data_IF_476262866942
#
_entry.id   IF_476262866942
#
_cell.length_a   1.000
_cell.length_b   1.000
_cell.length_c   1.000
_cell.angle_alpha   90.00
_cell.angle_beta   90.00
_cell.angle_gamma   90.00
#
_symmetry.space_group_name_H-M   'P 1'
#
loop_
_entity.id
_entity.type
_entity.pdbx_description
1 polymer ?
#
# COMPACT_ATOMS: atom_id res chain seq x y z
N UNK A 1 24.69 -19.73 10.65
CA UNK A 1 24.09 -19.30 9.04
C UNK A 1 24.66 -19.90 7.79
N UNK A 2 24.38 -21.15 7.46
CA UNK A 2 24.58 -21.74 5.92
C UNK A 2 23.79 -21.04 5.23
N UNK A 3 24.19 -20.32 3.96
CA UNK A 3 23.65 -19.67 2.96
C UNK A 3 24.49 -20.10 1.87
N UNK A 4 23.50 -20.35 0.38
CA UNK A 4 24.17 -19.99 -0.68
C UNK A 4 24.76 -18.66 -0.85
N UNK A 5 26.20 -19.13 -1.68
CA UNK A 5 27.07 -17.80 -2.18
C UNK A 5 26.10 -17.39 -4.04
N UNK A 6 26.00 -16.25 -4.04
CA UNK A 6 25.57 -15.87 -5.07
C UNK A 6 26.96 -15.58 -6.76
N UNK A 7 26.63 -16.57 -7.17
CA UNK A 7 27.52 -16.52 -8.34
C UNK A 7 26.81 -15.92 -9.23
N UNK A 8 27.26 -14.59 -9.36
CA UNK A 8 27.18 -13.52 -10.33
C UNK A 8 27.32 -14.13 -12.25
N UNK A 9 27.88 -15.45 -12.00
CA UNK A 9 28.29 -15.68 -13.34
C UNK A 9 26.97 -16.80 -14.01
N UNK A 10 26.56 -17.74 -13.22
CA UNK A 10 25.92 -18.76 -13.08
C UNK A 10 24.22 -18.17 -12.85
N UNK A 11 24.17 -17.53 -11.56
CA UNK A 11 22.76 -17.12 -11.31
C UNK A 11 22.27 -15.96 -12.64
N UNK A 12 20.36 -16.64 -12.88
CA UNK A 12 20.11 -16.15 -14.04
C UNK A 12 20.73 -15.83 -15.07
N UNK A 13 21.25 -16.89 -15.44
CA UNK A 13 22.60 -16.55 -16.62
C UNK A 13 23.41 -15.24 -16.59
N UNK A 14 23.53 -15.24 -15.08
CA UNK A 14 24.65 -14.05 -15.16
C UNK A 14 24.39 -12.65 -15.10
N UNK A 15 24.49 -12.14 -13.94
CA UNK A 15 24.66 -10.91 -13.28
C UNK A 15 25.43 -10.18 -13.23
N UNK A 16 25.19 -8.52 -14.10
CA UNK A 16 26.55 -7.42 -14.31
C UNK A 16 25.26 -6.83 -12.90
N UNK A 17 26.18 -5.78 -12.04
CA UNK A 17 26.06 -4.96 -11.41
C UNK A 17 25.84 -3.43 -12.35
N UNK A 18 24.96 -2.66 -12.16
CA UNK A 18 24.78 -1.42 -13.19
C UNK A 18 24.18 -0.03 -12.19
N UNK A 19 23.96 0.07 -10.50
CA UNK A 19 24.07 1.20 -10.16
C UNK A 19 23.59 0.92 -8.51
N UNK A 20 23.81 1.76 -7.83
CA UNK A 20 23.69 1.84 -6.49
C UNK A 20 21.96 2.10 -6.24
N UNK A 21 21.38 1.63 -5.35
CA UNK A 21 20.09 1.64 -5.19
C UNK A 21 19.59 1.70 -3.66
N UNK A 22 18.22 1.36 -2.84
CA UNK A 22 18.11 2.48 -1.54
C UNK A 22 18.17 3.43 -1.11
N UNK A 23 17.27 3.54 -0.23
CA UNK A 23 17.16 5.05 0.79
C UNK A 23 18.13 5.06 1.74
N UNK A 24 17.68 6.13 2.95
CA UNK A 24 18.67 6.30 3.57
C UNK A 24 18.99 5.15 4.57
N UNK A 25 18.16 3.76 4.32
CA UNK A 25 18.81 3.10 5.27
C UNK A 25 18.92 1.33 4.79
N UNK A 26 18.87 1.45 3.63
CA UNK A 26 18.84 0.05 2.88
C UNK A 26 20.17 0.26 1.69
N UNK A 27 21.08 -0.64 2.39
CA UNK A 27 22.41 -0.42 1.50
C UNK A 27 22.30 -1.71 0.41
N UNK A 28 21.53 -1.22 -1.14
CA UNK A 28 21.05 -2.48 -2.33
C UNK A 28 22.07 -1.89 -3.37
N UNK A 29 22.39 -3.09 -4.28
CA UNK A 29 22.59 -3.24 -5.99
C UNK A 29 21.81 -3.61 -6.40
N UNK A 30 21.35 -2.74 -7.99
CA UNK A 30 20.97 -2.84 -8.86
C UNK A 30 21.86 -4.21 -9.46
N UNK A 31 21.53 -5.07 -10.00
CA UNK A 31 21.94 -6.19 -10.85
C UNK A 31 21.09 -6.50 -11.89
N UNK A 32 21.70 -6.77 -13.80
CA UNK A 32 20.85 -7.04 -14.49
C UNK A 32 21.43 -8.50 -14.98
N UNK A 33 20.59 -9.34 -15.33
CA UNK A 33 20.73 -11.01 -16.44
C UNK A 33 21.11 -9.96 -17.26
N UNK A 34 21.62 -11.50 -18.15
CA UNK A 34 21.93 -11.40 -19.84
C UNK A 34 20.50 -11.09 -20.88
N UNK A 35 19.56 -11.53 -20.37
CA UNK A 35 18.06 -11.74 -20.69
C UNK A 35 17.65 -10.20 -20.74
N UNK A 36 18.36 -9.29 -19.75
CA UNK A 36 18.29 -8.10 -19.62
C UNK A 36 16.74 -8.24 -18.18
N UNK A 37 16.34 -8.76 -17.57
CA UNK A 37 15.87 -9.15 -16.56
C UNK A 37 16.54 -8.08 -15.42
N UNK A 38 16.16 -7.21 -14.06
CA UNK A 38 16.40 -6.59 -13.48
C UNK A 38 16.31 -6.95 -12.36
N UNK A 39 17.24 -6.99 -11.48
CA UNK A 39 17.24 -7.37 -10.05
C UNK A 39 17.88 -6.54 -9.10
N UNK A 40 17.40 -6.93 -7.36
CA UNK A 40 18.45 -6.24 -6.85
C UNK A 40 18.65 -7.02 -5.51
N UNK A 41 20.17 -6.46 -5.20
CA UNK A 41 20.41 -7.43 -4.05
C UNK A 41 20.22 -6.56 -2.96
N UNK A 42 19.21 -6.59 -1.93
CA UNK A 42 19.55 -6.30 -0.72
C UNK A 42 20.27 -6.79 0.17
N UNK A 43 21.61 -5.72 1.22
CA UNK A 43 21.36 -6.09 2.00
C UNK A 43 20.51 -6.66 3.67
N UNK A 44 20.91 -7.18 4.20
CA UNK A 44 20.22 -7.92 5.55
C UNK A 44 20.97 -6.85 6.53
N UNK A 45 21.85 -6.52 6.58
CA UNK A 45 22.03 -5.28 7.76
C UNK A 45 21.78 -3.97 7.13
N UNK A 46 21.15 -3.50 8.18
CA UNK A 46 20.38 -2.13 7.87
C UNK A 46 21.20 -1.06 8.80
N UNK A 47 22.64 -0.37 7.92
CA UNK A 47 22.92 0.68 8.71
C UNK A 47 22.41 2.02 8.36
N UNK A 48 21.67 2.40 9.89
CA UNK A 48 20.79 3.28 10.20
C UNK A 48 21.61 4.84 10.78
N UNK A 49 22.73 3.95 10.84
CA UNK A 49 23.83 5.60 11.57
C UNK A 49 24.05 7.30 10.03
N UNK A 50 23.90 6.22 9.07
CA UNK A 50 23.93 6.84 8.21
C UNK A 50 22.52 8.51 8.00
N UNK A 51 22.06 8.38 8.48
CA UNK A 51 20.19 9.17 8.52
C UNK A 51 21.07 10.09 9.49
N UNK A 52 21.56 10.28 10.66
CA UNK A 52 21.96 11.23 11.59
C UNK A 52 22.84 11.69 10.92
N UNK A 53 22.92 12.89 11.31
CA UNK A 53 23.90 14.57 11.47
C UNK A 53 25.00 13.84 11.79
N UNK A 54 26.34 13.90 10.84
CA UNK A 54 27.58 13.38 11.03
C UNK A 54 27.91 13.73 12.77
N UNK A 55 27.62 14.92 13.18
CA UNK A 55 27.56 14.97 15.01
C UNK A 55 26.99 14.07 15.57
N UNK A 56 25.88 13.83 15.19
CA UNK A 56 25.11 12.92 16.11
C UNK A 56 25.83 10.98 15.65
N UNK A 57 26.61 10.95 14.97
CA UNK A 57 26.71 9.50 14.46
C UNK A 57 27.84 8.33 15.43
N UNK A 58 28.75 9.57 16.13
CA UNK A 58 29.20 9.29 17.40
C UNK A 58 28.74 9.44 18.54
N UNK A 59 27.02 10.22 18.76
CA UNK A 59 26.88 9.93 19.81
C UNK A 59 25.76 8.56 20.80
N UNK A 60 25.15 9.12 21.65
CA UNK A 60 24.72 8.19 22.45
C UNK A 60 23.08 7.67 21.79
N UNK A 61 22.97 8.52 20.41
CA UNK A 61 22.06 8.29 19.57
C UNK A 61 21.88 7.56 18.74
N UNK A 62 23.59 7.24 18.29
CA UNK A 62 23.36 5.93 17.61
C UNK A 62 22.99 4.42 18.29
N UNK A 63 23.73 4.21 19.18
CA UNK A 63 23.48 3.08 20.01
C UNK A 63 21.61 2.95 19.89
N UNK A 64 20.93 3.79 20.34
CA UNK A 64 19.60 3.76 20.17
C UNK A 64 18.92 3.75 19.00
N UNK A 65 19.00 3.99 17.55
CA UNK A 65 19.10 4.01 16.62
C UNK A 65 19.36 2.62 16.01
N UNK A 66 20.22 2.15 16.64
CA UNK A 66 20.66 0.82 16.33
C UNK A 66 19.69 -0.38 16.93
N UNK A 67 19.50 0.28 18.30
CA UNK A 67 18.41 -0.69 19.03
C UNK A 67 16.81 -0.67 18.48
N UNK A 68 16.68 0.74 17.70
CA UNK A 68 15.18 0.36 17.05
C UNK A 68 15.31 -0.45 15.78
N UNK A 69 16.79 -0.30 15.22
CA UNK A 69 16.68 -0.87 13.85
C UNK A 69 16.53 -2.44 14.43
N UNK A 70 17.05 -3.40 15.00
CA UNK A 70 16.80 -4.29 15.87
C UNK A 70 15.80 -4.97 16.61
N UNK A 71 14.68 -3.91 16.31
CA UNK A 71 12.90 -4.43 16.43
C UNK A 71 12.60 -5.00 15.26
N UNK A 72 13.28 -4.31 14.15
CA UNK A 72 12.49 -5.15 12.86
C UNK A 72 13.13 -6.47 12.20
N UNK A 73 12.24 -7.57 11.61
CA UNK A 73 12.72 -8.89 11.36
C UNK A 73 13.61 -8.64 10.13
N UNK A 74 14.74 -8.95 10.21
CA UNK A 74 15.90 -9.13 9.40
C UNK A 74 15.14 -9.97 8.04
N UNK A 75 14.80 -11.04 8.09
CA UNK A 75 14.73 -11.78 7.47
C UNK A 75 12.82 -11.73 6.81
N UNK A 76 12.07 -10.81 6.99
CA UNK A 76 11.02 -10.93 6.90
C UNK A 76 10.11 -11.35 5.86
N UNK A 77 11.18 -10.62 4.63
CA UNK A 77 10.91 -11.15 3.03
C UNK A 77 10.21 -12.08 2.67
N UNK A 78 10.98 -13.54 3.63
CA UNK A 78 11.15 -14.97 3.03
C UNK A 78 9.80 -15.20 3.24
N UNK A 79 9.25 -15.38 4.09
CA UNK A 79 8.61 -16.06 4.96
C UNK A 79 7.10 -14.92 4.34
N UNK A 80 7.56 -13.51 4.17
CA UNK A 80 5.96 -13.08 3.53
C UNK A 80 6.06 -13.81 1.83
N UNK A 81 6.98 -13.55 1.30
CA UNK A 81 6.98 -14.15 -0.19
C UNK A 81 6.87 -15.24 -0.48
N UNK A 82 6.63 -16.22 0.38
CA UNK A 82 6.00 -17.51 0.48
C UNK A 82 4.44 -17.26 0.74
N UNK A 83 3.90 -16.65 1.50
CA UNK A 83 2.53 -16.57 2.00
C UNK A 83 1.76 -15.94 0.64
N UNK A 84 2.62 -14.79 0.12
CA UNK A 84 1.92 -14.15 -1.10
C UNK A 84 2.22 -15.22 -2.38
N UNK A 85 3.12 -16.10 -2.43
CA UNK A 85 2.75 -17.21 -3.22
C UNK A 85 1.71 -17.88 -3.60
N UNK A 86 0.46 -17.51 -2.35
CA UNK A 86 -0.50 -18.49 -2.18
C UNK A 86 -1.84 -17.20 -3.11
N UNK A 87 -1.07 -16.33 -3.03
CA UNK A 87 -2.51 -15.10 -3.20
C UNK A 87 -2.04 -14.72 -4.87
N UNK A 88 -2.87 -13.57 -5.08
CA UNK A 88 -2.93 -12.74 -6.71
C UNK A 88 -2.06 -11.10 -6.33
N UNK A 89 -1.59 -11.33 -5.14
CA UNK A 89 -1.18 -10.07 -4.69
C UNK A 89 0.52 -10.35 -5.80
N UNK A 90 0.61 -9.11 -6.79
CA UNK A 90 1.95 -8.95 -7.65
C UNK A 90 2.95 -8.57 -6.42
N UNK A 91 3.92 -9.46 -6.07
CA UNK A 91 5.21 -9.68 -5.21
C UNK A 91 6.78 -9.81 -5.73
N UNK A 92 7.78 -9.07 -5.48
CA UNK A 92 8.96 -10.06 -6.27
C UNK A 92 9.19 -10.70 -4.90
N UNK A 93 9.85 -11.57 -5.08
CA UNK A 93 10.71 -13.04 -4.66
C UNK A 93 12.32 -13.28 -3.85
N UNK A 94 11.97 -12.56 -2.94
CA UNK A 94 13.74 -12.41 -1.71
C UNK A 94 14.16 -13.59 -2.22
N UNK A 95 15.47 -14.14 -2.67
CA UNK A 95 15.90 -14.85 -2.22
C UNK A 95 17.49 -14.92 -1.17
N UNK A 96 17.85 -15.49 0.19
CA UNK A 96 19.12 -15.22 1.03
C UNK A 96 20.13 -15.79 0.16
N UNK A 97 21.04 -14.70 0.07
CA UNK A 97 22.36 -14.84 -0.44
C UNK A 97 23.94 -14.23 -0.12
N UNK A 98 24.66 -14.81 0.32
CA UNK A 98 25.94 -14.43 0.77
C UNK A 98 26.63 -14.18 -0.80
N UNK A 99 27.14 -12.50 -0.96
CA UNK A 99 27.54 -12.13 -2.01
C UNK A 99 29.14 -11.73 -1.92
N UNK A 100 29.74 -12.58 -2.64
CA UNK A 100 31.03 -13.16 -2.88
C UNK A 100 31.88 -12.16 -3.19
N UNK A 101 33.08 -11.85 -2.15
CA UNK A 101 34.23 -10.99 -2.79
C UNK A 101 34.67 -11.67 -4.17
N UNK A 102 34.27 -10.68 -5.07
CA UNK A 102 34.50 -10.62 -6.67
C UNK A 102 34.82 -9.73 -7.83
N UNK A 103 35.87 -9.45 -8.37
CA UNK A 103 35.94 -8.88 -9.36
C UNK A 103 34.74 -8.24 -10.63
N UNK A 104 33.82 -9.16 -10.46
CA UNK A 104 32.60 -8.77 -10.91
C UNK A 104 31.99 -7.61 -10.77
N UNK A 105 31.68 -7.63 -9.19
CA UNK A 105 31.54 -6.43 -8.96
C UNK A 105 31.95 -4.84 -8.89
N UNK A 106 33.35 -4.82 -9.85
CA UNK A 106 33.95 -3.99 -10.18
C UNK A 106 33.92 -2.63 -9.05
N UNK A 107 33.60 -1.03 -9.32
CA UNK A 107 33.44 -0.19 -8.61
C UNK A 107 32.93 -0.12 -7.36
N UNK A 108 31.41 -1.51 -7.32
CA UNK A 108 30.81 -1.63 -6.12
C UNK A 108 31.40 -2.60 -5.26
N UNK A 109 32.58 -3.26 -5.06
CA UNK A 109 33.38 -4.24 -4.60
C UNK A 109 33.46 -3.98 -3.11
N UNK A 110 34.22 -2.65 -2.72
CA UNK A 110 34.51 -2.24 -1.71
C UNK A 110 33.20 -2.06 -0.74
N UNK A 111 32.03 -1.64 -0.83
CA UNK A 111 31.02 -1.54 -0.17
C UNK A 111 30.16 -2.63 -0.48
N UNK A 112 30.15 -4.11 -1.10
CA UNK A 112 29.09 -4.84 -1.71
C UNK A 112 29.92 -6.66 -1.24
N UNK A 113 31.00 -6.00 -1.41
CA UNK A 113 31.69 -7.81 -0.90
C UNK A 113 31.16 -8.29 0.59
N UNK A 114 31.05 -9.59 0.23
CA UNK A 114 31.48 -10.41 1.52
C UNK A 114 29.73 -9.88 2.83
N UNK A 115 28.80 -9.36 2.15
CA UNK A 115 27.58 -8.94 2.01
C UNK A 115 26.43 -10.08 1.99
N UNK A 116 25.42 -10.04 3.47
CA UNK A 116 24.47 -11.24 3.63
C UNK A 116 23.63 -9.75 3.21
N UNK A 117 22.63 -11.01 1.91
CA UNK A 117 21.41 -10.22 1.86
C UNK A 117 20.62 -10.66 0.61
N UNK A 118 19.47 -10.05 0.46
CA UNK A 118 17.96 -10.86 -0.52
C UNK A 118 18.33 -10.36 -2.11
N UNK A 119 18.20 -11.59 -2.83
CA UNK A 119 18.40 -11.06 -3.95
C UNK A 119 16.67 -11.16 -5.03
N UNK A 120 16.47 -10.22 -5.44
CA UNK A 120 14.87 -10.38 -5.46
C UNK A 120 14.58 -9.41 -7.05
N UNK A 121 13.39 -9.58 -7.52
CA UNK A 121 13.42 -9.53 -8.71
C UNK A 121 12.72 -7.97 -9.32
N UNK A 122 13.53 -6.98 -9.76
CA UNK A 122 12.95 -5.83 -9.87
C UNK A 122 12.16 -5.53 -11.05
N UNK A 123 10.58 -5.17 -10.35
CA UNK A 123 9.60 -4.56 -11.22
C UNK A 123 9.93 -3.74 -12.12
N UNK A 124 9.77 -4.17 -13.37
CA UNK A 124 10.12 -3.26 -14.32
C UNK A 124 9.11 -3.19 -16.15
N UNK A 125 9.31 -2.40 -16.69
CA UNK A 125 8.35 -1.98 -17.47
C UNK A 125 8.78 -3.12 -18.63
N UNK A 126 7.93 -3.66 -19.70
CA UNK A 126 8.48 -4.68 -21.18
C UNK A 126 8.95 -4.32 -21.39
N UNK A 127 10.23 -5.21 -22.00
CA UNK A 127 11.56 -5.18 -22.57
C UNK A 127 11.15 -6.26 -24.07
N UNK A 128 12.08 -5.86 -25.08
CA UNK A 128 12.04 -6.34 -26.64
C UNK A 128 11.58 -8.21 -26.13
N UNK A 129 12.63 -8.48 -25.06
CA UNK A 129 12.31 -10.02 -25.48
C UNK A 129 11.82 -10.07 -23.90
N UNK A 130 11.46 -9.32 -22.77
CA UNK A 130 10.79 -9.85 -21.61
C UNK A 130 9.55 -9.19 -21.41
N UNK A 131 8.25 -9.84 -20.94
CA UNK A 131 7.21 -9.46 -20.71
C UNK A 131 7.44 -8.59 -19.41
N UNK A 132 6.50 -7.32 -19.31
CA UNK A 132 6.51 -6.63 -18.19
C UNK A 132 6.16 -7.30 -16.97
N UNK A 133 6.65 -6.85 -15.47
CA UNK A 133 6.67 -7.47 -14.26
C UNK A 133 4.57 -7.72 -14.11
N UNK A 134 4.70 -8.73 -13.69
CA UNK A 134 3.37 -9.07 -13.44
C UNK A 134 2.70 -9.21 -15.16
N UNK A 135 3.34 -9.70 -16.17
CA UNK A 135 2.41 -9.65 -17.95
C UNK A 135 1.81 -7.95 -17.92
N UNK A 136 2.39 -6.47 -17.42
CA UNK A 136 2.01 -5.63 -17.30
C UNK A 136 2.46 -4.77 -18.80
N UNK A 137 1.82 -3.86 -18.96
CA UNK A 137 2.05 -2.93 -19.85
C UNK A 137 2.85 -2.03 -19.88
N UNK A 138 2.59 -1.36 -18.44
CA UNK A 138 3.70 -0.47 -17.65
C UNK A 138 3.63 -1.07 -16.16
N UNK A 139 4.86 -0.52 -15.31
CA UNK A 139 5.32 -0.61 -14.43
C UNK A 139 5.68 0.79 -13.49
N UNK A 140 4.59 1.80 -12.99
CA UNK A 140 4.82 2.81 -12.62
C UNK A 140 5.06 3.01 -11.18
N UNK A 141 5.72 4.60 -10.69
CA UNK A 141 5.80 5.08 -9.03
C UNK A 141 4.33 5.57 -9.00
N UNK A 142 3.96 5.49 -7.31
CA UNK A 142 2.70 6.40 -7.42
C UNK A 142 2.68 7.74 -7.81
N UNK A 143 3.53 8.24 -7.71
CA UNK A 143 3.32 9.67 -7.61
C UNK A 143 2.76 10.07 -9.74
N UNK A 144 3.89 9.12 -10.56
CA UNK A 144 3.02 8.88 -11.89
C UNK A 144 1.72 8.51 -11.89
N UNK A 145 1.66 7.33 -10.84
CA UNK A 145 0.02 6.97 -11.17
C UNK A 145 -0.91 8.03 -10.53
N UNK A 146 -1.13 8.67 -9.49
CA UNK A 146 -1.83 10.05 -8.86
C UNK A 146 -1.66 10.93 -9.95
N UNK A 147 -0.69 11.23 -10.92
CA UNK A 147 -1.11 12.05 -12.30
C UNK A 147 -1.54 11.56 -13.65
N UNK A 148 -1.52 10.29 -13.29
CA UNK A 148 -2.42 9.70 -14.32
C UNK A 148 -3.79 9.76 -14.17
N UNK A 149 -4.20 9.29 -12.78
CA UNK A 149 -5.44 9.38 -12.34
C UNK A 149 -6.44 10.33 -12.40
N UNK A 150 -5.10 11.29 -11.74
CA UNK A 150 -6.06 13.07 -11.73
C UNK A 150 -6.35 13.91 -12.98
N UNK A 151 -5.75 13.34 -14.19
CA UNK A 151 -4.99 13.65 -15.75
C UNK A 151 -6.77 13.52 -16.38
N UNK A 152 -7.08 11.64 -16.21
CA UNK A 152 -8.12 11.23 -17.03
C UNK A 152 -8.39 9.85 -16.10
N UNK A 153 -9.85 10.17 -15.75
CA UNK A 153 -10.85 9.38 -15.26
C UNK A 153 -10.87 7.64 -15.76
N UNK A 154 -10.63 8.23 -17.44
CA UNK A 154 -10.31 6.45 -17.63
C UNK A 154 -9.11 5.78 -17.10
N UNK A 155 -8.64 5.84 -16.55
CA UNK A 155 -7.54 5.54 -15.36
C UNK A 155 -7.98 5.12 -13.99
N UNK A 156 -7.91 4.08 -13.78
CA UNK A 156 -8.29 3.56 -12.19
C UNK A 156 -7.23 2.52 -12.11
N UNK A 157 -7.41 2.11 -9.95
CA UNK A 157 -6.78 1.44 -9.51
C UNK A 157 -7.84 0.32 -9.25
N UNK A 158 -7.44 -1.30 -9.61
CA UNK A 158 -7.89 -2.28 -9.00
C UNK A 158 -7.92 -2.16 -7.12
N UNK A 159 -9.25 -1.49 -7.11
CA UNK A 159 -9.63 -1.08 -5.37
C UNK A 159 -9.77 -2.44 -4.56
N UNK A 160 -10.57 -3.63 -5.17
CA UNK A 160 -10.55 -5.32 -4.90
C UNK A 160 -9.20 -5.46 -4.55
N UNK A 161 -8.10 -5.40 -5.77
CA UNK A 161 -6.54 -6.39 -5.38
C UNK A 161 -6.12 -5.10 -4.51
N UNK A 162 -6.30 -4.15 -4.46
CA UNK A 162 -5.29 -2.93 -3.15
C UNK A 162 -5.97 -3.66 -2.29
N UNK A 163 -7.14 -3.73 -1.84
CA UNK A 163 -8.07 -4.01 -0.44
C UNK A 163 -7.15 -5.21 -0.24
N UNK A 164 -6.86 -6.41 -0.37
CA UNK A 164 -5.85 -7.29 -0.67
C UNK A 164 -4.54 -7.46 0.26
N UNK A 165 -4.11 -6.66 -0.86
CA UNK A 165 -2.72 -6.52 -0.70
C UNK A 165 -2.58 -5.28 0.93
N UNK A 166 -3.29 -4.25 1.24
CA UNK A 166 -3.27 -3.56 2.45
C UNK A 166 -3.75 -4.51 3.49
N UNK A 167 -4.98 -5.52 3.29
CA UNK A 167 -5.12 -6.30 4.48
C UNK A 167 -3.91 -7.16 4.83
N UNK A 168 -3.34 -7.78 4.01
CA UNK A 168 -2.44 -8.83 3.68
C UNK A 168 -1.13 -7.48 4.74
N UNK A 169 -0.49 -6.17 4.56
CA UNK A 169 0.20 -5.66 5.13
C UNK A 169 -0.43 -5.50 6.62
N UNK A 170 -1.67 -5.28 6.78
CA UNK A 170 -2.01 -5.09 8.30
C UNK A 170 -1.93 -6.76 8.90
N UNK A 171 -1.96 -7.47 8.23
CA UNK A 171 -1.98 -9.04 8.64
C UNK A 171 -0.35 -9.34 9.61
N UNK A 172 0.36 -8.86 8.72
CA UNK A 172 1.49 -8.84 9.25
C UNK A 172 2.64 -7.79 10.02
N UNK A 173 1.78 -7.08 10.73
CA UNK A 173 1.80 -5.75 10.81
C UNK A 173 3.09 -4.82 10.72
N UNK A 174 2.83 -4.24 9.22
CA UNK A 174 3.77 -3.64 8.16
C UNK A 174 3.27 -2.36 8.34
N UNK A 175 3.89 -1.26 9.60
CA UNK A 175 3.02 -0.44 10.20
C UNK A 175 4.03 1.01 9.14
N UNK A 176 4.92 0.73 8.16
CA UNK A 176 5.65 1.58 7.77
C UNK A 176 5.82 1.93 6.27
N UNK A 177 4.16 1.42 5.66
CA UNK A 177 3.56 1.77 4.60
C UNK A 177 3.12 2.93 3.70
N UNK A 178 4.27 3.78 2.69
CA UNK A 178 3.67 4.91 2.22
C UNK A 178 3.81 4.69 1.19
N UNK A 179 2.82 5.86 0.05
CA UNK A 179 3.43 5.93 -1.13
C UNK A 179 4.51 4.78 -1.76
N UNK A 180 5.82 5.97 -1.78
CA UNK A 180 6.66 5.14 -2.22
C UNK A 180 7.20 3.55 -2.34
N UNK A 181 6.87 2.89 -0.82
CA UNK A 181 6.50 1.25 -1.34
C UNK A 181 5.86 0.81 -2.02
N UNK A 182 4.87 1.37 -2.84
CA UNK A 182 4.29 0.73 -4.23
C UNK A 182 4.71 1.11 -5.77
N UNK A 183 4.98 -0.40 -5.93
CA UNK A 183 4.96 -0.04 -7.51
C UNK A 183 3.53 -0.43 -8.16
N UNK A 184 3.02 -0.10 -9.69
CA UNK A 184 1.64 -0.22 -10.05
C UNK A 184 1.68 -1.25 -11.41
N UNK A 185 1.42 -2.32 -11.86
CA UNK A 185 1.21 -2.29 -13.08
C UNK A 185 0.09 -2.02 -13.57
N UNK A 186 0.44 -1.27 -14.67
CA UNK A 186 -0.84 -1.07 -15.72
C UNK A 186 -0.79 -2.01 -16.86
N UNK A 187 -2.52 -2.28 -16.69
CA UNK A 187 -3.19 -2.76 -17.94
C UNK A 187 -3.82 -1.99 -18.77
N UNK A 188 -3.64 -2.44 -19.92
CA UNK A 188 -4.62 -1.36 -21.25
C UNK A 188 -6.03 -1.95 -21.28
N UNK A 189 -7.21 -1.24 -20.96
CA UNK A 189 -8.49 -2.09 -21.23
C UNK A 189 -8.77 -0.71 -21.77
N UNK A 190 -9.48 -1.01 -23.04
CA UNK A 190 -10.02 -0.05 -24.04
C UNK A 190 -9.62 1.34 -23.87
N UNK A 191 -10.14 2.37 -23.82
CA UNK A 191 -9.26 3.87 -23.43
C UNK A 191 -8.45 4.20 -22.15
N UNK A 192 -8.58 3.55 -21.52
CA UNK A 192 -7.62 3.66 -20.24
C UNK A 192 -6.73 2.40 -20.20
N UNK A 193 -5.93 2.34 -18.35
CA UNK A 193 -5.50 1.57 -17.71
C UNK A 193 -5.39 1.36 -16.70
N UNK A 194 -5.81 0.36 -16.20
CA UNK A 194 -6.36 -0.59 -14.90
C UNK A 194 -5.37 -0.68 -14.31
N UNK A 195 -4.74 -0.38 -13.19
CA UNK A 195 -3.28 -0.62 -12.13
C UNK A 195 -3.49 -1.33 -10.68
N UNK A 196 -2.55 -2.22 -10.81
CA UNK A 196 -2.56 -3.60 -9.87
C UNK A 196 -1.48 -3.10 -8.90
N UNK A 197 -1.95 -2.95 -7.51
CA UNK A 197 -0.99 -2.81 -6.86
C UNK A 197 0.38 -4.10 -6.71
N UNK A 198 1.88 -3.22 -6.23
CA UNK A 198 2.98 -4.24 -6.43
C UNK A 198 3.19 -4.15 -4.96
N UNK A 199 2.82 -4.23 -3.82
CA UNK A 199 3.89 -3.69 -2.68
C UNK A 199 5.64 -4.06 -2.84
N UNK A 200 5.86 -3.38 -2.27
CA UNK A 200 7.37 -3.17 -2.20
C UNK A 200 7.77 -3.14 -0.85
N UNK A 201 9.04 -3.11 -0.15
CA UNK A 201 9.43 -2.82 1.21
C UNK A 201 9.12 -3.60 2.16
N UNK A 202 8.69 -4.27 2.47
CA UNK A 202 8.21 -4.62 3.60
C UNK A 202 8.86 -5.20 4.75
N UNK A 203 9.79 -4.45 5.04
CA UNK A 203 10.88 -3.57 6.28
C UNK A 203 10.44 -3.75 7.91
N UNK A 204 9.32 -3.39 7.87
CA UNK A 204 8.96 -3.12 9.02
C UNK A 204 7.91 -4.27 9.71
N UNK A 205 7.40 -5.15 8.35
CA UNK A 205 6.89 -6.16 8.98
C UNK A 205 7.35 -7.58 10.14
N UNK A 206 6.47 -7.92 10.94
CA UNK A 206 7.05 -8.86 12.15
C UNK A 206 7.55 -8.15 12.76
N UNK A 207 7.47 -6.62 13.20
CA UNK A 207 8.46 -5.99 14.14
C UNK A 207 8.01 -6.56 15.69
N UNK A 208 9.21 -6.51 16.69
CA UNK A 208 9.36 -7.07 17.73
C UNK A 208 9.70 -5.64 18.69
N UNK A 209 8.47 -4.98 19.27
CA UNK A 209 8.23 -3.96 20.14
C UNK A 209 8.66 -4.35 21.96
N UNK A 210 10.10 -4.87 22.17
CA UNK A 210 10.15 -5.10 23.82
C UNK A 210 11.13 -3.94 24.45
N UNK A 211 10.96 -4.16 26.11
CA UNK A 211 11.74 -2.87 26.56
C UNK A 211 11.41 -1.73 26.71
N UNK A 212 11.93 -0.67 28.25
CA UNK A 212 11.09 0.25 28.52
C UNK A 212 11.38 1.39 27.76
N UNK A 213 12.61 1.89 26.81
CA UNK A 213 11.84 2.60 26.22
C UNK A 213 11.41 2.32 24.85
N UNK A 214 11.10 1.24 24.66
CA UNK A 214 10.33 0.85 23.48
C UNK A 214 8.91 0.86 23.92
N UNK A 215 8.24 0.81 25.21
CA UNK A 215 7.25 0.55 25.89
C UNK A 215 7.03 2.13 26.00
N UNK A 216 7.92 3.13 25.91
CA UNK A 216 7.34 4.77 26.21
C UNK A 216 7.49 5.09 24.74
N UNK A 217 8.07 4.78 23.92
CA UNK A 217 7.66 5.34 22.07
C UNK A 217 6.47 4.51 21.94
N UNK A 218 6.38 3.41 22.24
CA UNK A 218 4.85 2.65 21.87
C UNK A 218 3.37 3.60 22.06
N UNK A 219 3.67 4.62 22.62
CA UNK A 219 2.37 4.98 22.63
C UNK A 219 1.73 6.17 21.71
N UNK A 220 0.67 5.76 21.66
CA UNK A 220 -0.42 6.65 20.49
C UNK A 220 0.05 8.75 20.64
N UNK A 221 0.87 8.61 21.94
CA UNK A 221 0.95 10.22 21.70
C UNK A 221 2.35 10.56 21.31
N UNK A 222 3.56 9.56 21.42
CA UNK A 222 4.52 9.46 21.52
C UNK A 222 5.34 9.61 19.31
N UNK A 223 4.80 8.69 19.16
CA UNK A 223 4.55 8.22 17.93
C UNK A 223 3.56 7.69 17.03
N UNK A 224 2.68 8.58 16.60
CA UNK A 224 1.38 7.85 16.25
C UNK A 224 1.52 6.74 14.91
N UNK A 225 2.78 6.02 14.50
CA UNK A 225 2.66 5.27 13.45
C UNK A 225 3.76 3.81 13.50
N UNK A 226 3.26 3.56 15.17
CA UNK A 226 4.30 2.24 15.52
C UNK A 226 3.11 1.65 16.04
N UNK A 227 3.49 -0.04 15.66
CA UNK A 227 2.07 -0.95 16.12
C UNK A 227 3.19 -2.33 16.48
N UNK A 228 3.03 -2.90 17.37
CA UNK A 228 3.93 -4.25 17.74
C UNK A 228 2.86 -5.45 16.97
N UNK A 229 3.38 -6.30 16.20
CA UNK A 229 3.29 -7.71 16.01
C UNK A 229 2.88 -8.57 16.99
N UNK A 230 1.64 -8.32 17.57
CA UNK A 230 0.73 -9.27 18.70
C UNK A 230 0.21 -10.38 17.83
N UNK A 231 -0.88 -10.75 18.53
CA UNK A 231 -1.56 -12.24 18.36
C UNK A 231 -2.81 -11.70 18.05
N UNK A 232 -3.24 -10.58 18.92
CA UNK A 232 -4.19 -9.75 18.15
C UNK A 232 -3.69 -8.20 17.29
N UNK A 233 -4.80 -7.93 16.95
CA UNK A 233 -4.35 -6.42 16.31
C UNK A 233 -5.27 -5.33 17.36
N UNK A 234 -3.31 -4.25 17.68
CA UNK A 234 -4.15 -3.29 19.00
C UNK A 234 -4.45 -2.38 17.97
N UNK A 235 -3.64 -1.79 17.63
CA UNK A 235 -4.22 -0.04 17.21
C UNK A 235 -4.06 0.05 15.64
N UNK A 236 -5.22 -0.21 15.39
CA UNK A 236 -5.78 0.27 13.40
C UNK A 236 -5.53 0.84 12.99
N UNK A 237 -5.55 2.14 14.13
CA UNK A 237 -4.92 3.72 13.60
C UNK A 237 -3.42 3.63 13.27
N UNK A 238 -2.68 3.71 14.22
CA UNK A 238 -1.33 3.43 14.20
C UNK A 238 -0.47 2.65 13.37
N UNK A 239 -1.11 1.90 12.95
CA UNK A 239 -0.71 0.44 12.13
C UNK A 239 -0.50 0.93 10.71
N UNK A 240 -2.04 2.30 10.47
CA UNK A 240 -2.27 2.43 9.07
C UNK A 240 -1.81 4.02 8.88
N UNK A 241 -1.43 4.22 10.00
CA UNK A 241 -1.03 6.13 10.04
C UNK A 241 -0.76 6.34 8.84
N UNK A 242 0.83 5.58 8.06
CA UNK A 242 1.44 6.49 7.30
C UNK A 242 0.60 6.38 5.72
N UNK A 243 -0.31 5.28 5.73
CA UNK A 243 -0.56 4.53 4.35
C UNK A 243 -2.16 5.40 4.55
N UNK A 244 -2.63 6.08 5.42
CA UNK A 244 -4.26 6.22 5.86
C UNK A 244 -4.19 7.53 4.14
N UNK A 245 -3.22 8.37 3.47
CA UNK A 245 -3.79 9.12 2.66
C UNK A 245 -4.44 8.56 1.26
N UNK A 246 -3.09 7.62 1.14
CA UNK A 246 -3.00 6.74 -0.10
C UNK A 246 -4.59 5.37 0.07
N UNK A 247 -4.84 5.43 1.29
CA UNK A 247 -6.03 4.28 1.19
C UNK A 247 -7.29 5.33 1.02
N UNK A 248 -7.21 6.18 1.82
CA UNK A 248 -8.20 7.17 1.64
C UNK A 248 -8.62 7.61 -0.15
N UNK A 249 -7.26 7.94 -0.87
CA UNK A 249 -7.56 8.11 -2.05
C UNK A 249 -8.09 7.09 -2.81
N UNK A 250 -7.63 6.24 -2.81
CA UNK A 250 -7.95 5.12 -3.72
C UNK A 250 -8.34 3.77 -3.30
N UNK A 251 -9.10 3.54 -2.25
CA UNK A 251 -9.79 2.57 -1.41
C UNK A 251 -11.15 3.54 -0.90
N UNK A 252 -11.68 4.95 -1.57
CA UNK A 252 -12.97 5.37 -1.20
C UNK A 252 -13.83 4.47 -1.62
N UNK A 253 -14.07 3.75 -3.03
CA UNK A 253 -15.25 2.62 -3.72
C UNK A 253 -15.43 1.52 -3.14
N UNK A 254 -14.60 1.16 -1.92
CA UNK A 254 -14.89 0.18 -1.27
C UNK A 254 -16.20 -0.15 -0.07
N UNK A 255 -16.45 -0.55 -0.24
CA UNK A 255 -17.85 -1.12 1.03
C UNK A 255 -17.17 -2.17 2.07
N UNK A 256 -17.91 -2.14 3.19
CA UNK A 256 -17.77 -2.92 4.14
C UNK A 256 -17.73 -4.43 4.18
N UNK A 257 -18.76 -4.64 2.87
CA UNK A 257 -18.40 -6.08 2.39
C UNK A 257 -17.07 -6.44 1.54
N UNK A 258 -16.62 -5.16 0.98
CA UNK A 258 -15.26 -5.75 -0.08
C UNK A 258 -14.54 -5.89 0.78
N UNK A 259 -14.20 -4.81 1.93
CA UNK A 259 -13.23 -5.60 3.24
C UNK A 259 -13.49 -6.88 3.81
N UNK A 260 -14.54 -7.51 4.09
CA UNK A 260 -14.87 -8.73 4.64
C UNK A 260 -14.34 -9.81 3.42
N UNK A 261 -14.61 -9.33 2.07
CA UNK A 261 -14.37 -10.10 1.27
C UNK A 261 -12.79 -10.26 0.55
N UNK A 262 -12.20 -9.17 1.00
CA UNK A 262 -10.88 -9.19 1.38
C UNK A 262 -9.72 -9.99 2.05
N UNK A 263 -10.78 -9.79 3.53
CA UNK A 263 -10.21 -10.67 4.63
C UNK A 263 -10.69 -12.33 4.55
N UNK A 264 -12.03 -13.13 3.70
CA UNK A 264 -12.25 -14.11 3.52
C UNK A 264 -11.38 -14.72 2.33
N UNK A 265 -11.16 -13.79 1.53
CA UNK A 265 -9.96 -14.58 0.60
C UNK A 265 -8.68 -15.13 1.07
N UNK A 266 -8.09 -13.95 1.98
CA UNK A 266 -6.56 -14.01 2.72
C UNK A 266 -6.71 -15.33 3.57
N UNK A 267 -7.98 -15.45 4.20
CA UNK A 267 -8.42 -16.87 5.09
C UNK A 267 -8.37 -18.02 4.63
N UNK A 268 -8.77 -17.81 3.31
CA UNK A 268 -8.91 -19.23 2.24
C UNK A 268 -7.27 -19.68 1.70
N UNK A 269 -6.64 -18.46 1.64
CA UNK A 269 -5.57 -18.79 0.67
C UNK A 269 -4.30 -18.80 2.20
N UNK A 270 -4.29 -18.43 2.97
CA UNK A 270 -3.07 -18.51 4.13
C UNK A 270 -3.66 -19.61 4.94
N UNK A 271 -3.96 -20.88 4.83
CA UNK A 271 -4.46 -21.78 5.98
C UNK A 271 -3.24 -22.14 6.79
N UNK A 272 -3.70 -22.88 7.79
CA UNK A 272 -2.40 -23.13 8.89
C UNK A 272 -1.15 -23.87 8.23
N UNK A 273 -1.44 -24.66 7.30
CA UNK A 273 -0.58 -25.48 6.34
C UNK A 273 0.23 -24.21 5.62
N UNK A 274 -0.01 -23.77 5.14
CA UNK A 274 0.58 -22.18 4.26
C UNK A 274 1.44 -21.39 4.84
N UNK A 275 0.81 -21.77 6.01
CA UNK A 275 1.48 -20.56 7.56
C UNK A 275 2.44 -21.02 7.72
N UNK A 276 2.36 -22.46 7.95
CA UNK A 276 3.81 -23.66 8.11
C UNK A 276 4.90 -23.43 7.32
N UNK A 277 4.46 -23.34 5.89
CA UNK A 277 5.55 -23.18 4.77
C UNK A 277 6.07 -22.37 4.57
N UNK A 278 5.31 -21.04 5.24
CA UNK A 278 6.10 -19.76 5.06
C UNK A 278 6.80 -19.55 6.32
N UNK A 279 6.39 -19.58 7.15
CA UNK A 279 7.48 -19.66 8.14
C UNK A 279 8.60 -20.60 8.14
N UNK A 280 8.67 -21.94 7.63
CA UNK A 280 9.78 -22.63 7.83
C UNK A 280 11.04 -22.49 6.76
N UNK A 281 10.47 -20.96 5.88
CA UNK A 281 11.57 -20.37 5.29
C UNK A 281 12.32 -19.46 5.80
N UNK A 282 12.49 -19.20 6.94
CA UNK A 282 13.60 -18.53 7.71
C UNK A 282 14.66 -19.23 8.37
N UNK A 283 16.19 -18.99 8.33
CA UNK A 283 16.65 -20.00 8.38
C UNK A 283 16.48 -20.59 9.53
N UNK A 284 17.20 -21.81 9.25
CA UNK A 284 16.94 -22.72 10.69
C UNK A 284 17.37 -22.17 12.12
N UNK A 285 18.97 -21.32 12.16
CA UNK A 285 19.20 -20.36 13.27
C UNK A 285 18.14 -19.12 13.15
N UNK A 286 17.55 -19.26 12.93
CA UNK A 286 16.35 -18.02 13.60
C UNK A 286 15.25 -18.66 13.54
N UNK A 287 14.76 -20.03 13.51
CA UNK A 287 13.44 -20.63 13.85
C UNK A 287 13.60 -20.89 15.81
N UNK A 288 14.30 -20.72 16.32
CA UNK A 288 14.09 -21.02 17.69
C UNK A 288 14.24 -19.52 18.17
N UNK A 289 14.32 -18.52 17.70
CA UNK A 289 14.49 -17.37 18.07
C UNK A 289 13.13 -16.17 18.23
N UNK A 290 12.95 -16.58 16.66
CA UNK A 290 11.35 -15.99 16.59
C UNK A 290 10.59 -16.62 15.50
N UNK A 291 11.02 -17.40 14.44
CA UNK A 291 10.02 -18.24 13.34
C UNK A 291 8.65 -19.16 14.62
N UNK A 292 8.87 -19.86 15.49
CA UNK A 292 7.91 -20.53 16.22
C UNK A 292 6.55 -19.18 16.43
N UNK A 293 7.09 -18.27 17.23
CA UNK A 293 6.15 -16.87 17.64
C UNK A 293 5.68 -16.16 16.27
N UNK A 294 6.17 -16.09 15.09
CA UNK A 294 6.01 -15.09 13.88
C UNK A 294 4.23 -16.73 13.64
N UNK A 295 4.75 -17.61 13.43
CA UNK A 295 3.95 -18.93 12.98
C UNK A 295 2.59 -18.40 13.96
N UNK A 296 2.94 -18.81 15.25
CA UNK A 296 1.85 -18.72 15.88
C UNK A 296 1.12 -17.35 16.19
N UNK A 297 1.18 -16.25 15.78
CA UNK A 297 0.80 -15.01 15.89
C UNK A 297 0.06 -15.25 14.25
N UNK A 298 0.70 -15.52 13.13
CA UNK A 298 0.40 -15.20 12.20
C UNK A 298 -1.19 -16.06 11.84
N UNK A 299 -0.81 -17.48 12.20
CA UNK A 299 -2.25 -18.52 12.70
C UNK A 299 -3.54 -17.73 13.48
N UNK A 300 -3.11 -16.72 14.52
CA UNK A 300 -3.96 -16.32 15.35
C UNK A 300 -4.44 -15.03 14.51
N UNK A 301 -3.67 -13.95 13.94
CA UNK A 301 -4.03 -13.03 13.24
C UNK A 301 -5.25 -13.67 12.23
N UNK A 302 -4.77 -14.39 11.53
CA UNK A 302 -5.41 -14.44 10.63
C UNK A 302 -7.35 -14.82 10.59
N UNK A 303 -7.29 -15.36 11.62
CA UNK A 303 -8.56 -15.86 12.10
C UNK A 303 -9.09 -14.42 12.98
N UNK A 304 -8.73 -13.43 13.41
CA UNK A 304 -8.85 -11.92 13.50
C UNK A 304 -9.16 -10.96 12.81
N UNK A 305 -8.56 -11.43 11.35
CA UNK A 305 -8.37 -10.55 10.20
C UNK A 305 -9.60 -9.84 9.95
N UNK A 306 -11.21 -10.59 9.48
CA UNK A 306 -11.97 -10.38 9.55
C UNK A 306 -12.73 -8.50 10.18
N UNK A 307 -12.86 -8.91 11.97
CA UNK A 307 -12.85 -7.93 12.70
C UNK A 307 -11.50 -6.67 12.62
N UNK A 308 -10.83 -6.88 12.41
CA UNK A 308 -9.50 -6.16 12.37
C UNK A 308 -9.72 -5.21 11.08
N UNK A 309 -10.22 -5.46 9.73
CA UNK A 309 -10.51 -5.01 8.76
C UNK A 309 -11.65 -4.02 8.97
N UNK A 310 -12.65 -4.72 9.92
CA UNK A 310 -13.97 -3.93 10.16
C UNK A 310 -13.96 -2.67 10.61
N UNK A 311 -12.63 -2.76 11.72
CA UNK A 311 -12.29 -1.72 12.89
C UNK A 311 -11.90 -0.43 11.78
N UNK A 312 -11.11 -1.56 10.86
CA UNK A 312 -10.21 0.08 10.00
C UNK A 312 -10.94 0.63 8.88
N UNK A 313 -12.02 0.19 8.36
CA UNK A 313 -12.81 -0.04 7.22
C UNK A 313 -14.08 1.25 7.96
N UNK A 314 -13.79 1.58 9.29
CA UNK A 314 -15.11 2.35 9.86
C UNK A 314 -14.13 4.21 10.09
N UNK A 315 -12.83 3.23 10.05
CA UNK A 315 -11.62 4.70 10.29
C UNK A 315 -11.54 5.40 9.25
N UNK A 316 -11.91 4.74 7.62
CA UNK A 316 -12.03 4.98 6.39
C UNK A 316 -13.41 6.08 5.87
N UNK A 317 -14.35 4.61 6.54
CA UNK A 317 -15.72 5.61 5.86
C UNK A 317 -16.64 6.65 6.89
N UNK A 318 -15.42 6.69 8.07
CA UNK A 318 -15.50 8.02 8.38
C UNK A 318 -16.53 9.61 7.80
N UNK A 319 -15.06 9.64 6.81
CA UNK A 319 -15.34 10.80 6.10
C UNK A 319 -14.67 10.35 4.91
N UNK A 320 -15.54 10.51 3.83
CA UNK A 320 -14.77 10.00 2.55
C UNK A 320 -14.72 10.85 1.23
N UNK A 321 -13.39 10.80 0.59
CA UNK A 321 -13.42 12.24 -0.31
C UNK A 321 -13.64 11.38 -1.84
N UNK A 322 -14.78 11.69 -2.78
CA UNK A 322 -14.80 11.28 -3.86
C UNK A 322 -14.74 11.99 -4.86
N UNK A 323 -12.99 12.11 -5.46
CA UNK A 323 -12.31 12.93 -6.15
C UNK A 323 -12.59 12.74 -7.77
N UNK A 324 -12.88 13.38 -8.62
CA UNK A 324 -12.88 13.05 -9.90
C UNK A 324 -11.62 13.68 -10.79
N UNK A 325 -11.08 14.28 -11.45
CA UNK A 325 -9.95 14.12 -12.53
C UNK A 325 -10.25 15.84 -12.92
N UNK A 326 -9.67 15.78 -14.26
CA UNK A 326 -8.87 17.15 -14.31
C UNK A 326 -9.80 17.08 -16.21
N UNK A 327 -10.44 16.26 -16.19
CA UNK A 327 -11.66 16.03 -17.29
C UNK A 327 -13.42 16.52 -16.82
N UNK A 328 -13.85 16.99 -17.34
CA UNK A 328 -15.48 17.21 -17.17
C UNK A 328 -16.40 15.60 -16.36
N UNK A 329 -16.81 15.80 -14.92
CA UNK A 329 -17.24 14.67 -14.56
C UNK A 329 -19.09 15.18 -13.85
N UNK A 330 -19.80 14.21 -14.03
CA UNK A 330 -21.29 14.63 -13.44
C UNK A 330 -21.23 13.55 -11.94
N UNK A 331 -20.79 14.87 -10.92
CA UNK A 331 -21.43 13.85 -9.81
C UNK A 331 -23.06 13.80 -9.45
N UNK A 332 -23.37 12.56 -9.03
CA UNK A 332 -25.26 12.72 -9.11
C UNK A 332 -25.51 12.04 -7.47
N UNK A 333 -26.05 13.07 -6.30
CA UNK A 333 -26.30 12.78 -5.37
C UNK A 333 -27.80 12.57 -5.08
N UNK A 334 -28.15 10.95 -4.03
CA UNK A 334 -29.41 11.41 -3.85
C UNK A 334 -29.19 10.92 -2.08
N UNK A 335 -30.30 11.96 -1.56
CA UNK A 335 -30.54 11.52 -0.46
C UNK A 335 -31.86 10.55 -0.48
N UNK A 336 -31.21 9.58 0.68
CA UNK A 336 -31.90 8.61 0.59
C UNK A 336 -32.77 8.50 2.12
N UNK A 337 -34.10 7.60 2.67
CA UNK A 337 -34.59 7.55 3.20
C UNK A 337 -33.40 7.06 4.49
N UNK A 338 -33.39 7.58 5.51
CA UNK A 338 -33.07 7.10 7.18
C UNK A 338 -31.67 8.07 7.20
N UNK A 339 -31.35 8.84 6.17
CA UNK A 339 -30.46 9.35 6.40
C UNK A 339 -29.02 9.27 5.45
N UNK A 340 -29.55 8.48 4.85
CA UNK A 340 -28.57 7.72 3.72
C UNK A 340 -27.99 8.46 2.41
N UNK A 341 -26.60 8.34 2.26
CA UNK A 341 -26.56 8.96 0.63
C UNK A 341 -26.25 8.18 -0.37
N UNK A 342 -26.63 8.22 -1.62
CA UNK A 342 -25.93 7.51 -2.98
C UNK A 342 -25.24 8.67 -3.67
N UNK A 343 -23.99 8.30 -3.92
CA UNK A 343 -23.27 9.16 -4.87
C UNK A 343 -22.24 8.41 -5.64
N UNK A 344 -22.77 8.84 -6.95
CA UNK A 344 -22.27 8.41 -8.54
C UNK A 344 -21.45 9.44 -9.04
N UNK A 345 -20.85 9.16 -9.76
CA UNK A 345 -19.71 10.05 -10.47
C UNK A 345 -19.74 9.08 -12.11
N UNK A 346 -19.88 9.96 -13.09
CA UNK A 346 -19.70 9.81 -14.32
C UNK A 346 -18.90 10.55 -15.13
N UNK A 347 -18.17 10.07 -16.62
CA UNK A 347 -17.95 11.16 -17.42
C UNK A 347 -19.45 11.59 -18.11
N UNK A 348 -18.70 12.42 -18.18
CA UNK A 348 -19.51 13.88 -18.62
C UNK A 348 -19.83 13.95 -20.33
N UNK A 349 -20.83 13.76 -21.17
CA UNK A 349 -21.08 13.66 -22.65
C UNK A 349 -20.92 14.88 -23.24
N UNK A 350 -19.92 15.13 -23.91
CA UNK A 350 -19.44 16.38 -23.94
C UNK A 350 -19.46 17.58 -23.24
N UNK A 351 -20.32 18.82 -24.29
CA UNK A 351 -21.24 20.08 -23.48
C UNK A 351 -22.03 19.44 -22.54
N UNK A 352 -22.92 18.41 -22.50
CA UNK A 352 -24.24 18.00 -22.22
C UNK A 352 -24.22 17.50 -20.53
N UNK A 353 -25.42 17.53 -20.31
CA UNK A 353 -25.66 17.55 -18.60
C UNK A 353 -25.88 15.76 -18.37
N UNK A 354 -25.15 15.55 -19.59
CA UNK A 354 -26.05 13.92 -19.72
C UNK A 354 -24.45 12.78 -19.42
N UNK A 355 -24.63 11.67 -18.64
CA UNK A 355 -23.29 10.66 -18.11
C UNK A 355 -23.09 10.23 -19.49
N UNK A 356 -21.88 9.92 -19.35
CA UNK A 356 -21.62 9.19 -20.67
C UNK A 356 -21.34 7.72 -20.45
N UNK A 357 -21.90 6.51 -20.24
CA UNK A 357 -21.08 5.16 -19.94
C UNK A 357 -21.84 4.99 -18.61
N UNK A 358 -21.35 4.01 -18.04
CA UNK A 358 -21.71 3.63 -16.85
C UNK A 358 -20.80 4.46 -15.76
N UNK A 359 -21.44 4.12 -14.26
CA UNK A 359 -20.37 4.91 -13.52
C UNK A 359 -19.28 4.74 -13.33
N UNK A 360 -18.05 5.47 -12.56
CA UNK A 360 -16.96 5.93 -12.65
C UNK A 360 -16.82 5.27 -11.41
N UNK A 361 -17.78 6.03 -10.35
CA UNK A 361 -18.18 5.52 -8.91
C UNK A 361 -19.42 5.46 -8.69
N UNK A 362 -19.72 4.38 -7.67
CA UNK A 362 -21.20 4.38 -7.11
C UNK A 362 -21.28 3.76 -5.81
N UNK A 363 -21.67 4.33 -4.72
CA UNK A 363 -21.21 4.34 -3.36
C UNK A 363 -22.37 4.66 -2.37
N UNK A 364 -23.31 3.95 -1.74
CA UNK A 364 -24.48 4.19 -0.77
C UNK A 364 -23.56 4.37 0.58
N UNK A 365 -23.81 5.51 1.60
CA UNK A 365 -23.05 5.64 2.63
C UNK A 365 -24.03 5.90 3.51
N UNK A 366 -23.87 5.18 4.55
CA UNK A 366 -24.72 4.91 5.71
C UNK A 366 -24.23 6.10 7.31
N UNK A 367 -25.35 6.61 7.75
CA UNK A 367 -25.05 7.70 8.57
C UNK A 367 -24.61 6.98 9.82
N UNK A 368 -24.70 5.71 10.56
CA UNK A 368 -24.17 5.34 11.32
C UNK A 368 -22.17 5.25 11.17
N UNK A 369 -21.94 5.02 10.46
CA UNK A 369 -20.16 4.81 9.81
C UNK A 369 -20.05 6.09 8.96
N UNK A 370 -20.40 7.12 8.07
CA UNK A 370 -20.13 8.41 7.58
C UNK A 370 -21.01 9.40 8.12
N UNK A 371 -20.10 10.08 8.75
CA UNK A 371 -20.19 11.64 8.99
C UNK A 371 -20.25 12.69 7.81
N UNK A 372 -19.44 12.83 6.94
CA UNK A 372 -19.25 13.51 5.50
C UNK A 372 -18.77 12.47 4.37
N UNK A 373 -19.17 13.26 3.34
CA UNK A 373 -18.75 12.96 2.46
C UNK A 373 -18.09 14.31 1.14
N UNK A 374 -17.06 14.68 1.11
CA UNK A 374 -16.41 15.91 0.17
C UNK A 374 -16.63 15.05 -1.39
N UNK A 375 -17.14 15.97 -2.30
CA UNK A 375 -16.99 16.06 -4.00
C UNK A 375 -15.67 16.90 -4.34
N UNK A 376 -14.75 16.41 -4.73
CA UNK A 376 -13.78 17.26 -5.62
C UNK A 376 -13.70 17.04 -6.84
N UNK A 377 -14.22 17.96 -7.64
CA UNK A 377 -14.21 18.07 -8.99
C UNK A 377 -13.14 18.03 -10.16
N UNK A 378 -12.19 19.38 -9.54
CA UNK A 378 -10.87 19.56 -10.02
C UNK A 378 -10.75 20.61 -11.09
N UNK A 379 -10.38 20.08 -11.89
CA UNK A 379 -10.04 21.38 -13.18
C UNK A 379 -10.90 21.25 -14.25
N UNK A 380 -12.38 20.38 -14.08
CA UNK A 380 -13.17 19.86 -15.25
C UNK A 380 -14.32 21.05 -15.04
N UNK A 381 -15.25 20.93 -15.95
CA UNK A 381 -16.07 21.27 -15.30
C UNK A 381 -17.61 20.50 -15.34
N UNK A 382 -17.14 20.78 -13.99
CA UNK A 382 -17.93 19.36 -13.28
C UNK A 382 -19.60 20.25 -13.11
N UNK A 383 -20.10 18.73 -13.03
CA UNK A 383 -21.75 19.11 -12.44
C UNK A 383 -22.33 18.38 -11.26
N UNK A 384 -22.84 18.72 -10.22
CA UNK A 384 -22.77 18.42 -8.98
C UNK A 384 -24.59 18.37 -9.01
N UNK A 385 -25.25 17.45 -9.14
CA UNK A 385 -26.50 17.21 -9.18
C UNK A 385 -27.38 16.37 -7.68
N UNK A 386 -28.06 17.29 -6.45
CA UNK A 386 -28.37 16.75 -5.23
C UNK A 386 -29.70 16.92 -5.58
N UNK A 387 -30.31 15.93 -5.32
CA UNK A 387 -31.80 15.29 -5.06
C UNK A 387 -32.33 14.38 -3.69
N UNK A 388 -33.63 14.45 -3.72
CA UNK A 388 -34.22 13.41 -2.41
C UNK A 388 -34.50 14.06 -0.96
N UNK A 389 -34.54 13.62 -0.07
CA UNK A 389 -34.81 14.11 1.33
C UNK A 389 -34.03 13.10 2.03
N UNK A 390 -33.25 13.63 2.82
CA UNK A 390 -32.57 12.95 4.13
C UNK A 390 -33.00 12.85 5.00
N UNK A 391 -33.67 13.94 5.38
CA UNK A 391 -34.43 14.17 6.81
C UNK A 391 -32.92 15.11 7.68
N UNK A 392 -33.28 14.56 9.03
CA UNK A 392 -32.99 15.39 10.17
C UNK A 392 -31.05 14.74 10.50
N UNK A 393 -31.34 13.61 10.32
CA UNK A 393 -30.28 12.72 10.16
C UNK A 393 -29.27 12.83 9.09
N UNK A 394 -29.36 13.51 8.24
CA UNK A 394 -28.54 13.19 6.75
C UNK A 394 -27.26 13.57 6.91
N UNK A 395 -26.38 12.45 5.90
CA UNK A 395 -24.86 12.44 6.01
C UNK A 395 -24.83 14.15 5.00
N UNK A 396 -23.41 15.02 5.74
CA UNK A 396 -23.11 16.47 5.55
C UNK A 396 -22.12 15.95 4.04
N UNK A 397 -22.51 16.52 2.84
CA UNK A 397 -22.24 16.23 1.53
C UNK A 397 -21.61 17.82 1.44
N UNK A 398 -19.86 18.00 1.23
CA UNK A 398 -19.82 19.01 0.55
C UNK A 398 -19.08 19.25 -1.24
N UNK A 399 -19.45 20.10 -1.36
CA UNK A 399 -18.81 20.04 -2.78
C UNK A 399 -17.49 21.24 -2.61
N UNK A 400 -16.54 20.87 -3.32
CA UNK A 400 -15.30 21.75 -3.61
C UNK A 400 -15.03 21.17 -4.65
N UNK A 401 -15.45 21.80 -5.75
CA UNK A 401 -15.59 22.58 -6.60
C UNK A 401 -13.50 23.10 -7.22
N UNK A 402 -13.54 23.16 -8.66
CA UNK A 402 -11.97 23.63 -8.71
C UNK A 402 -11.52 25.12 -9.93
N UNK A 403 -10.80 24.83 -10.90
CA UNK A 403 -10.57 25.84 -11.60
C UNK A 403 -11.17 25.99 -12.48
N UNK A 404 -12.19 24.79 -12.75
CA UNK A 404 -13.30 24.96 -13.99
C UNK A 404 -14.84 25.41 -13.58
N UNK A 405 -15.13 25.97 -14.65
CA UNK A 405 -16.76 26.20 -14.64
C UNK A 405 -18.28 25.48 -14.11
N UNK A 406 -17.60 24.99 -12.90
CA UNK A 406 -18.72 23.95 -12.13
C UNK A 406 -20.18 24.32 -11.98
N UNK A 407 -21.05 23.59 -11.79
CA UNK A 407 -22.84 23.55 -12.47
C UNK A 407 -22.75 23.14 -10.80
N UNK A 408 -23.54 23.34 -9.79
CA UNK A 408 -24.25 22.90 -8.77
C UNK A 408 -25.94 23.17 -8.88
N UNK A 409 -26.38 21.91 -8.79
CA UNK A 409 -27.66 21.88 -8.48
C UNK A 409 -28.93 21.21 -7.79
N UNK A 410 -28.73 21.68 -6.37
CA UNK A 410 -29.27 21.18 -5.27
C UNK A 410 -31.27 21.43 -5.27
N UNK A 411 -31.62 20.35 -5.75
CA UNK A 411 -33.43 20.05 -5.01
C UNK A 411 -33.22 18.94 -3.84
N UNK A 412 -32.58 19.13 -2.91
CA UNK A 412 -32.48 18.19 -2.16
C UNK A 412 -32.89 18.85 -0.87
N UNK A 413 -33.34 17.71 0.47
CA UNK A 413 -33.71 18.90 1.45
C UNK A 413 -32.97 17.73 3.19
N UNK A 414 -32.49 18.12 3.60
CA UNK A 414 -31.51 17.61 4.76
C UNK A 414 -31.46 18.90 5.56
N UNK A 415 -31.49 18.23 6.92
CA UNK A 415 -30.97 19.11 8.28
C UNK A 415 -29.95 20.34 8.29
N UNK A 416 -29.88 21.31 8.96
CA UNK A 416 -29.34 22.42 8.81
C UNK A 416 -27.64 22.17 8.44
N UNK A 417 -27.22 21.43 9.45
CA UNK A 417 -25.50 21.12 9.30
C UNK A 417 -25.23 20.16 8.06
N UNK A 418 -26.13 19.40 7.52
CA UNK A 418 -26.00 18.67 6.22
C UNK A 418 -25.93 19.68 4.43
N UNK A 419 -26.14 20.63 4.34
CA UNK A 419 -26.22 21.34 3.90
C UNK A 419 -24.79 21.74 3.09
N UNK A 420 -24.22 22.05 1.80
CA UNK A 420 -23.14 22.26 1.47
C UNK A 420 -22.86 23.48 1.46
N UNK A 421 -21.54 23.77 2.12
CA UNK A 421 -20.97 24.71 1.77
C UNK A 421 -19.99 24.60 0.35
N UNK A 422 -20.21 25.54 -0.48
CA UNK A 422 -19.12 25.40 -1.15
C UNK A 422 -18.03 26.04 -0.90
N UNK A 423 -16.66 25.57 -0.84
CA UNK A 423 -16.22 26.65 -0.62
C UNK A 423 -15.39 26.80 -1.77
N UNK A 424 -15.02 27.77 -2.22
CA UNK A 424 -13.79 28.04 -3.34
C UNK A 424 -12.33 27.70 -3.01
N UNK A 425 -11.97 27.03 -4.24
CA UNK A 425 -10.59 26.31 -3.60
C UNK A 425 -9.32 27.45 -3.00
#
# INVERSE_FOLDING_TARGET
MQVKTLDLRHEKGGLKPFGRGGGRQTTSLKLIAADSAEYVFRSVDKDVTTILPPELRTSFVAPILKDITATANPYSGLPISALLDHTDILHARPRLFRLPDNNQLGPYRQDYAGLLGTLEDRPTDPKPNLPGFGKSDEVTRSYNLFRKLYKDHDNHVDAPALARARAFDMLVADFGKHEDNWKWAGYKEGKGTVYRPIPRDRDQAFTKWNGLLTYLANREWAVPSIEDFGEEFGDMKSLNWPARHLDRFLLQSLTRQDWQAAANYLQTQLTPAVIDQATATLPAEVQPLSGQEINRKLKARIQELPQALDRYYLLLARRVDVVGSNKAEIFKVARLAGGRVRVQEFDRKGDTNEPNGPALFDRTFEPRETQEVCLYGLDGQDIFQMTGQGGRHSIVVRVIGGAGKDHIADDSRAGNHAHHNAVPA
#
